data_IF_376990221576
#
_entry.id   IF_376990221576
#
_cell.length_a   1.000
_cell.length_b   1.000
_cell.length_c   1.000
_cell.angle_alpha   90.00
_cell.angle_beta   90.00
_cell.angle_gamma   90.00
#
_symmetry.space_group_name_H-M   'P 1'
#
loop_
_entity.id
_entity.type
_entity.pdbx_description
1 polymer ?
#
# COMPACT_ATOMS: atom_id res chain seq x y z
N UNK A 1 75.28 9.19 -18.30
CA UNK A 1 74.75 10.57 -17.88
C UNK A 1 73.23 10.47 -17.19
N UNK A 2 73.50 10.62 -15.32
CA UNK A 2 72.24 10.25 -14.71
C UNK A 2 71.36 11.59 -15.09
N UNK A 3 69.64 11.25 -15.18
CA UNK A 3 68.86 12.20 -15.21
C UNK A 3 67.89 12.03 -13.87
N UNK A 4 67.65 13.02 -13.03
CA UNK A 4 67.53 12.74 -11.67
C UNK A 4 65.64 12.64 -11.80
N UNK A 5 65.45 11.90 -10.34
CA UNK A 5 63.93 11.79 -9.47
C UNK A 5 63.59 13.14 -9.69
N UNK A 6 62.47 12.95 -9.78
CA UNK A 6 61.07 14.03 -8.78
C UNK A 6 60.07 12.89 -8.63
N UNK A 7 60.11 12.20 -7.36
CA UNK A 7 59.22 11.63 -6.66
C UNK A 7 57.54 12.25 -6.49
N UNK A 8 56.41 12.15 -6.65
CA UNK A 8 55.79 12.52 -5.96
C UNK A 8 55.29 12.63 -4.45
N UNK A 9 55.14 13.48 -3.61
CA UNK A 9 54.95 13.19 -1.89
C UNK A 9 54.15 12.45 -1.60
N UNK A 10 55.02 11.38 -0.99
CA UNK A 10 54.32 10.27 0.30
C UNK A 10 53.35 10.53 0.77
N UNK A 11 51.95 10.25 0.93
CA UNK A 11 50.82 10.55 2.03
C UNK A 11 51.30 9.79 3.34
N UNK A 12 50.48 10.05 4.12
CA UNK A 12 50.80 9.52 5.54
C UNK A 12 50.99 8.25 5.33
N UNK A 13 51.22 7.16 6.06
CA UNK A 13 51.13 5.56 6.86
C UNK A 13 49.51 5.42 7.32
N UNK A 14 48.78 4.71 6.68
CA UNK A 14 47.64 3.97 7.29
C UNK A 14 47.54 3.15 8.41
N UNK A 15 48.49 3.62 9.77
CA UNK A 15 48.34 3.56 11.29
C UNK A 15 47.94 4.29 12.20
N UNK A 16 48.10 6.14 11.93
CA UNK A 16 48.06 6.95 13.00
C UNK A 16 46.78 7.37 13.25
N UNK A 17 45.60 6.60 12.78
CA UNK A 17 44.04 7.31 12.66
C UNK A 17 43.41 6.70 14.28
N UNK A 18 44.38 6.03 15.28
CA UNK A 18 43.95 4.90 16.11
C UNK A 18 44.12 6.19 17.60
N UNK A 19 44.62 7.30 17.77
CA UNK A 19 45.14 7.78 18.91
C UNK A 19 44.50 9.17 19.23
N UNK A 20 44.10 9.73 18.25
CA UNK A 20 43.18 11.30 19.02
C UNK A 20 41.55 10.86 18.64
N UNK A 21 40.92 10.91 19.53
CA UNK A 21 39.81 11.08 19.46
C UNK A 21 38.93 10.48 20.56
N UNK A 22 39.49 9.72 21.83
CA UNK A 22 38.77 9.59 23.05
C UNK A 22 39.05 10.44 24.24
N UNK A 23 37.95 11.72 23.23
CA UNK A 23 37.08 12.92 23.98
C UNK A 23 36.15 13.54 23.18
N UNK A 24 34.73 12.73 23.60
CA UNK A 24 33.64 13.60 23.36
C UNK A 24 32.32 12.32 23.48
N UNK A 25 32.41 11.63 24.78
CA UNK A 25 31.63 10.45 24.64
C UNK A 25 30.11 11.19 25.83
N UNK A 26 30.42 12.39 25.45
CA UNK A 26 29.66 13.12 26.66
C UNK A 26 27.37 13.66 25.79
N UNK A 27 28.44 14.20 24.38
CA UNK A 27 27.11 14.38 23.90
C UNK A 27 25.68 13.88 22.51
N UNK A 28 26.23 12.16 23.29
CA UNK A 28 25.82 11.48 22.07
C UNK A 28 24.68 10.60 22.74
N UNK A 29 24.30 11.12 24.09
CA UNK A 29 23.68 10.70 24.90
C UNK A 29 21.99 11.04 25.26
N UNK A 30 22.85 12.27 24.42
CA UNK A 30 21.54 13.55 24.44
C UNK A 30 20.66 13.57 23.22
N UNK A 31 21.05 13.58 22.36
CA UNK A 31 20.54 13.20 20.70
C UNK A 31 20.21 12.30 20.49
N UNK A 32 20.51 10.94 21.13
CA UNK A 32 19.57 9.17 20.74
C UNK A 32 18.24 9.45 21.91
N UNK A 33 18.55 10.40 22.49
CA UNK A 33 16.97 10.66 23.57
C UNK A 33 15.72 11.33 22.58
N UNK A 34 16.29 12.43 21.56
CA UNK A 34 15.61 13.19 21.27
C UNK A 34 14.61 12.25 19.48
N UNK A 35 15.92 11.43 19.19
CA UNK A 35 15.47 10.26 18.27
C UNK A 35 14.72 9.30 18.05
N UNK A 36 14.63 9.04 19.46
CA UNK A 36 13.40 7.84 20.16
C UNK A 36 12.70 8.29 20.67
N UNK A 37 12.70 9.61 21.19
CA UNK A 37 10.87 10.15 21.71
C UNK A 37 9.93 10.55 20.03
N UNK A 38 9.96 9.66 19.75
CA UNK A 38 8.65 9.54 18.59
C UNK A 38 7.35 10.21 19.67
N UNK A 39 7.42 11.29 19.67
CA UNK A 39 5.43 11.99 19.98
C UNK A 39 5.09 10.64 19.54
N UNK A 40 4.14 9.31 20.18
CA UNK A 40 3.01 8.80 19.79
C UNK A 40 2.10 9.89 19.87
N UNK A 41 2.01 10.55 18.57
CA UNK A 41 0.50 11.51 19.15
C UNK A 41 -0.51 10.27 19.58
N UNK A 42 -1.02 10.13 21.11
CA UNK A 42 -1.98 9.72 21.81
C UNK A 42 -3.13 10.52 21.09
N UNK A 43 -3.50 9.50 19.76
CA UNK A 43 -4.64 10.36 19.07
C UNK A 43 -5.45 10.37 20.60
N UNK A 44 -5.65 11.82 19.98
CA UNK A 44 -6.58 12.26 20.95
C UNK A 44 -8.17 11.52 21.34
N UNK A 45 -8.63 11.14 22.80
CA UNK A 45 -9.77 10.54 22.86
C UNK A 45 -10.77 11.12 21.77
N UNK A 46 -11.50 10.39 21.43
CA UNK A 46 -13.22 10.66 20.53
C UNK A 46 -13.60 11.12 21.67
N UNK A 47 -14.47 12.50 20.96
CA UNK A 47 -15.14 13.11 21.73
C UNK A 47 -16.67 12.25 21.94
N UNK A 48 -17.04 12.67 23.47
CA UNK A 48 -18.57 11.09 23.55
C UNK A 48 -19.40 11.92 22.76
N UNK A 49 -19.94 11.07 21.68
CA UNK A 49 -20.98 11.46 21.32
C UNK A 49 -22.09 10.62 21.66
N UNK A 50 -23.58 11.43 21.67
CA UNK A 50 -25.17 10.54 21.83
C UNK A 50 -25.11 9.33 21.13
N UNK A 51 -25.57 8.28 21.38
CA UNK A 51 -25.93 7.07 20.99
C UNK A 51 -24.98 5.86 20.39
N UNK A 52 -25.28 5.21 19.71
CA UNK A 52 -24.23 3.83 19.57
C UNK A 52 -23.21 4.12 18.71
N UNK A 53 -22.17 3.44 18.25
CA UNK A 53 -21.07 3.58 17.61
C UNK A 53 -21.12 4.11 16.66
N UNK A 54 -22.38 2.90 15.76
CA UNK A 54 -22.12 3.40 14.53
C UNK A 54 -22.89 4.85 14.15
N UNK A 55 -23.97 5.38 15.08
CA UNK A 55 -24.64 6.90 14.65
C UNK A 55 -23.32 8.06 15.10
N UNK A 56 -22.91 7.50 15.79
CA UNK A 56 -21.07 8.65 16.25
C UNK A 56 -20.40 8.78 14.87
N UNK A 57 -20.52 7.34 14.11
CA UNK A 57 -18.98 6.83 13.03
C UNK A 57 -19.71 8.20 11.82
N UNK A 58 -21.46 7.96 11.75
CA UNK A 58 -22.06 8.67 10.44
C UNK A 58 -21.88 10.10 11.03
N UNK A 59 -21.91 10.99 12.34
CA UNK A 59 -21.85 12.21 12.30
C UNK A 59 -20.46 12.73 12.35
N UNK A 60 -19.37 11.60 12.18
CA UNK A 60 -18.09 12.02 11.98
C UNK A 60 -17.86 11.74 10.83
N UNK A 61 -18.14 10.80 10.07
CA UNK A 61 -18.22 10.80 8.23
C UNK A 61 -19.06 12.76 7.82
N UNK A 62 -20.17 12.97 8.12
CA UNK A 62 -20.79 13.81 7.74
C UNK A 62 -19.69 15.16 8.26
N UNK A 63 -19.57 15.29 9.30
CA UNK A 63 -18.52 16.27 9.76
C UNK A 63 -17.09 16.51 9.25
N UNK A 64 -16.53 14.68 8.29
CA UNK A 64 -15.40 14.97 7.53
C UNK A 64 -15.91 15.47 6.29
N UNK A 65 -16.69 15.41 5.44
CA UNK A 65 -17.44 15.80 3.92
C UNK A 65 -17.67 16.87 3.73
N UNK A 66 -17.96 17.92 4.81
CA UNK A 66 -17.48 19.29 4.98
C UNK A 66 -16.91 19.90 4.43
N UNK A 67 -15.64 19.18 4.67
CA UNK A 67 -14.69 19.50 4.23
C UNK A 67 -14.07 19.29 2.73
N UNK A 68 -12.84 20.46 2.67
CA UNK A 68 -12.72 20.19 1.05
C UNK A 68 -11.75 18.69 0.63
N UNK A 69 -11.94 18.33 -0.11
CA UNK A 69 -11.01 17.30 -0.64
C UNK A 69 -9.86 17.08 -0.07
N UNK A 70 -8.91 18.03 -0.55
CA UNK A 70 -7.64 18.22 -0.08
C UNK A 70 -7.25 18.17 1.51
N UNK A 71 -8.49 18.58 2.50
CA UNK A 71 -8.23 18.33 3.77
C UNK A 71 -8.84 16.78 4.27
N UNK A 72 -8.93 16.12 3.59
CA UNK A 72 -9.43 14.36 3.48
C UNK A 72 -8.54 13.64 3.56
N UNK A 73 -8.55 13.01 4.19
CA UNK A 73 -7.51 11.53 4.28
C UNK A 73 -8.25 10.05 4.76
N UNK A 74 -8.56 9.74 3.51
CA UNK A 74 -9.13 8.34 3.59
C UNK A 74 -8.07 7.05 4.39
N UNK A 75 -8.21 6.68 5.58
CA UNK A 75 -7.79 5.42 6.12
C UNK A 75 -8.63 4.31 6.21
N UNK A 76 -8.03 3.02 5.91
CA UNK A 76 -8.62 1.82 6.56
C UNK A 76 -7.79 1.02 7.86
N UNK A 77 -8.68 0.73 8.72
CA UNK A 77 -7.97 0.12 9.53
C UNK A 77 -9.10 -1.31 10.09
N UNK A 78 -7.89 -2.26 10.14
CA UNK A 78 -8.54 -3.29 10.41
C UNK A 78 -8.64 -4.21 11.44
N UNK A 79 -8.95 -4.42 11.93
CA UNK A 79 -8.92 -5.03 13.32
C UNK A 79 -8.41 -6.67 13.10
N UNK A 80 -7.25 -6.72 13.54
CA UNK A 80 -6.79 -8.32 12.69
C UNK A 80 -7.19 -9.40 14.26
N UNK A 81 -7.17 -8.96 15.48
CA UNK A 81 -8.17 -9.90 16.59
C UNK A 81 -9.31 -10.26 16.30
N UNK A 82 -10.11 -10.02 15.44
CA UNK A 82 -11.59 -10.24 14.67
C UNK A 82 -11.84 -11.02 13.79
N UNK A 83 -10.30 -11.07 13.02
CA UNK A 83 -10.50 -12.04 11.94
C UNK A 83 -10.57 -13.19 11.87
N UNK A 84 -11.63 -13.80 11.52
CA UNK A 84 -11.83 -15.45 11.74
C UNK A 84 -11.41 -16.18 10.43
N UNK A 85 -10.51 -15.54 9.56
CA UNK A 85 -10.50 -16.05 8.06
C UNK A 85 -11.72 -16.76 7.21
N UNK A 86 -12.87 -15.94 7.59
CA UNK A 86 -14.08 -16.19 6.99
C UNK A 86 -14.40 -15.72 5.03
N UNK A 87 -13.07 -15.46 4.91
CA UNK A 87 -12.84 -14.61 3.23
C UNK A 87 -13.93 -13.90 2.55
N UNK A 88 -15.03 -13.71 3.32
CA UNK A 88 -16.15 -12.67 2.76
C UNK A 88 -16.11 -11.20 2.64
N UNK A 89 -14.95 -10.93 2.79
CA UNK A 89 -14.10 -9.33 2.33
C UNK A 89 -13.36 -9.34 1.09
N UNK A 90 -13.36 -10.58 0.78
CA UNK A 90 -12.39 -11.18 -0.53
C UNK A 90 -13.43 -11.26 -1.70
N UNK A 91 -15.01 -11.77 -1.38
CA UNK A 91 -15.77 -12.20 -1.83
C UNK A 91 -16.50 -10.88 -2.51
N UNK A 92 -16.72 -10.04 -1.45
CA UNK A 92 -17.22 -8.75 -1.53
C UNK A 92 -16.43 -7.62 -2.42
N UNK A 93 -15.32 -7.95 -2.21
CA UNK A 93 -14.34 -7.11 -2.82
C UNK A 93 -14.26 -7.29 -4.63
N UNK A 94 -13.91 -8.72 -4.98
CA UNK A 94 -14.36 -9.37 -6.26
C UNK A 94 -16.03 -8.85 -6.65
N UNK A 95 -17.27 -9.24 -6.19
CA UNK A 95 -18.33 -8.70 -6.37
C UNK A 95 -18.31 -7.16 -6.62
N UNK A 96 -18.15 -6.33 -6.15
CA UNK A 96 -18.13 -4.63 -6.02
C UNK A 96 -17.39 -4.23 -7.14
N UNK A 97 -15.82 -4.82 -7.27
CA UNK A 97 -14.90 -4.45 -8.50
C UNK A 97 -14.49 -4.65 -9.32
N UNK A 98 -15.74 -6.04 -9.71
CA UNK A 98 -15.63 -6.95 -10.94
C UNK A 98 -13.87 -7.66 -10.82
N UNK A 99 -13.35 -7.82 -10.30
CA UNK A 99 -12.31 -8.30 -9.81
C UNK A 99 -11.91 -9.98 -10.24
N UNK A 100 -11.36 -10.33 -11.33
CA UNK A 100 -11.03 -11.68 -12.11
C UNK A 100 -10.21 -12.89 -11.47
N UNK A 101 -10.16 -14.04 -11.48
CA UNK A 101 -9.40 -14.62 -10.93
C UNK A 101 -7.84 -14.47 -11.10
N UNK A 102 -7.51 -13.60 -12.07
CA UNK A 102 -5.57 -13.52 -12.23
C UNK A 102 -5.58 -12.87 -10.93
N UNK A 103 -6.13 -12.10 -9.75
CA UNK A 103 -5.88 -11.62 -8.74
C UNK A 103 -6.68 -11.37 -7.89
N UNK A 104 -6.21 -10.37 -6.62
CA UNK A 104 -7.48 -9.93 -5.15
C UNK A 104 -7.15 -8.63 -5.13
N UNK A 105 -8.12 -7.61 -5.05
CA UNK A 105 -8.03 -6.74 -4.61
C UNK A 105 -7.14 -7.04 -2.89
N UNK A 106 -8.42 -7.62 -2.01
CA UNK A 106 -8.22 -8.12 -0.84
C UNK A 106 -7.92 -9.26 -0.73
N UNK A 107 -7.43 -9.81 0.27
CA UNK A 107 -6.71 -11.36 0.08
C UNK A 107 -7.13 -11.67 1.89
N UNK A 108 -6.85 -12.74 2.54
CA UNK A 108 -6.90 -13.11 4.02
C UNK A 108 -5.42 -14.18 3.53
N UNK A 109 -4.66 -13.52 4.13
CA UNK A 109 -3.52 -14.57 4.49
C UNK A 109 -3.71 -15.44 5.86
N UNK A 110 -2.97 -16.50 5.97
CA UNK A 110 -2.92 -17.43 6.77
C UNK A 110 -1.38 -17.64 7.53
N UNK A 111 -1.00 -17.15 8.41
CA UNK A 111 0.13 -16.64 8.90
C UNK A 111 0.47 -17.97 10.53
N UNK A 112 1.35 -18.83 9.75
CA UNK A 112 1.35 -19.80 11.25
C UNK A 112 2.54 -19.62 11.66
N UNK A 113 2.61 -19.45 13.01
CA UNK A 113 3.81 -18.96 14.34
C UNK A 113 4.35 -20.35 15.11
N UNK A 114 5.31 -20.52 15.52
CA UNK A 114 5.45 -21.93 16.23
C UNK A 114 6.49 -22.30 15.91
N UNK A 115 6.59 -23.54 16.63
CA UNK A 115 7.63 -24.52 16.19
C UNK A 115 7.23 -25.98 16.81
N UNK A 116 7.67 -26.74 15.99
CA UNK A 116 7.22 -28.57 16.43
C UNK A 116 5.83 -28.61 16.40
N UNK A 117 5.26 -29.50 17.79
CA UNK A 117 3.73 -29.61 17.71
C UNK A 117 3.17 -28.30 18.50
N UNK A 118 3.90 -27.04 19.13
CA UNK A 118 3.05 -26.10 19.02
C UNK A 118 2.98 -25.04 17.88
N UNK A 119 1.91 -25.01 17.19
CA UNK A 119 1.70 -24.07 16.00
C UNK A 119 0.49 -23.39 16.24
N UNK A 120 0.51 -21.77 16.09
CA UNK A 120 -0.94 -20.97 16.10
C UNK A 120 -1.31 -20.19 14.79
N UNK A 121 -1.95 -20.61 14.41
CA UNK A 121 -2.75 -19.71 13.24
C UNK A 121 -2.90 -18.42 13.57
N UNK A 122 -2.73 -17.29 12.78
CA UNK A 122 -3.29 -15.83 12.70
C UNK A 122 -3.32 -15.68 11.41
N UNK A 123 -4.70 -15.07 11.16
CA UNK A 123 -5.56 -14.37 9.84
C UNK A 123 -5.33 -12.56 9.81
N UNK A 124 -4.75 -12.79 8.40
CA UNK A 124 -4.67 -11.38 8.35
C UNK A 124 -4.91 -10.71 7.18
N UNK A 125 -5.53 -10.07 6.68
CA UNK A 125 -6.23 -9.75 5.53
C UNK A 125 -5.40 -8.52 5.00
N UNK A 126 -5.20 -8.75 3.86
CA UNK A 126 -3.95 -7.90 3.27
C UNK A 126 -4.65 -7.17 1.92
N UNK A 127 -4.39 -6.15 1.65
CA UNK A 127 -4.83 -5.25 0.74
C UNK A 127 -3.77 -3.78 0.13
N UNK A 128 -3.91 -3.20 -0.64
CA UNK A 128 -3.18 -2.14 -1.05
C UNK A 128 -3.49 -1.25 -0.21
N UNK A 129 -2.28 -0.94 0.90
CA UNK A 129 -1.96 0.18 1.72
C UNK A 129 -2.61 1.44 1.62
N UNK A 130 -2.39 2.35 0.02
CA UNK A 130 -2.53 3.41 -0.25
C UNK A 130 -1.24 4.24 0.52
N UNK A 131 -0.25 3.68 -0.06
CA UNK A 131 1.37 3.98 0.54
C UNK A 131 1.26 5.83 0.31
N UNK A 132 2.11 6.77 1.07
CA UNK A 132 2.20 7.76 0.97
C UNK A 132 3.52 8.14 0.06
N UNK A 133 4.76 7.27 0.18
CA UNK A 133 5.63 6.97 -0.30
C UNK A 133 5.71 6.11 -0.99
N UNK A 134 5.17 6.13 -2.38
CA UNK A 134 4.82 4.38 -3.16
C UNK A 134 5.58 3.59 -3.43
N UNK A 135 6.17 3.19 -3.10
CA UNK A 135 7.40 2.28 -4.29
C UNK A 135 6.98 1.92 -5.67
N UNK A 136 5.91 1.06 -5.87
CA UNK A 136 4.88 1.04 -6.94
C UNK A 136 5.24 2.32 -7.79
N UNK A 137 5.06 3.77 -7.25
CA UNK A 137 4.76 4.62 -8.19
C UNK A 137 6.62 5.47 -8.50
N UNK A 138 7.34 4.91 -7.86
CA UNK A 138 8.33 5.12 -8.18
C UNK A 138 9.44 4.66 -9.05
N UNK A 139 8.65 2.94 -9.48
CA UNK A 139 8.96 2.16 -9.70
C UNK A 139 8.61 2.43 -11.77
N UNK A 140 7.77 2.92 -12.11
CA UNK A 140 7.32 3.38 -13.24
C UNK A 140 7.20 4.70 -13.73
N UNK A 141 7.17 5.09 -15.38
CA UNK A 141 7.52 6.42 -15.36
C UNK A 141 5.88 7.72 -15.12
N UNK A 142 6.60 8.76 -14.61
CA UNK A 142 5.41 10.04 -13.94
C UNK A 142 4.48 9.92 -14.83
N UNK A 143 3.23 10.09 -14.06
CA UNK A 143 1.66 9.83 -14.61
C UNK A 143 0.95 8.51 -14.48
N UNK A 144 1.69 7.74 -14.67
CA UNK A 144 0.74 5.88 -14.75
C UNK A 144 0.43 5.74 -13.34
N UNK A 145 0.98 6.27 -12.05
CA UNK A 145 0.22 6.47 -11.06
C UNK A 145 0.60 7.35 -10.24
N UNK A 146 -0.68 8.01 -9.08
CA UNK A 146 -0.25 9.52 -8.74
C UNK A 146 -1.16 9.10 -7.49
N UNK A 147 -1.03 10.07 -6.36
CA UNK A 147 -1.34 10.27 -5.39
C UNK A 147 -2.42 11.32 -5.20
N UNK A 148 -3.69 11.06 -5.00
CA UNK A 148 -5.14 11.81 -5.24
C UNK A 148 -4.47 12.71 -3.76
N UNK A 149 -5.02 14.00 -3.35
CA UNK A 149 -4.97 14.91 -2.28
C UNK A 149 -6.07 14.67 -1.38
N UNK A 150 -6.69 13.66 -1.42
CA UNK A 150 -7.56 12.31 -0.43
C UNK A 150 -6.81 11.44 0.34
N UNK A 151 -5.23 11.15 -0.28
CA UNK A 151 -4.31 9.98 -0.14
C UNK A 151 -4.69 8.59 -0.57
N UNK A 152 -5.68 8.53 -1.58
CA UNK A 152 -5.63 7.45 -2.62
C UNK A 152 -4.65 7.51 -3.14
N UNK A 153 -4.04 6.27 -3.65
CA UNK A 153 -3.61 6.01 -4.38
C UNK A 153 -4.11 5.84 -6.30
N UNK A 154 -4.12 6.75 -7.03
CA UNK A 154 -4.72 5.82 -8.38
C UNK A 154 -3.88 5.42 -9.69
N UNK A 155 -4.17 4.87 -10.40
CA UNK A 155 -3.72 3.50 -11.04
C UNK A 155 -4.31 4.48 -12.49
N UNK A 156 -3.42 4.87 -13.56
CA UNK A 156 -3.90 5.03 -14.93
C UNK A 156 -3.67 3.74 -15.74
N UNK A 157 -5.03 3.08 -15.66
CA UNK A 157 -5.75 1.87 -16.89
C UNK A 157 -5.06 1.94 -18.31
N UNK A 158 -5.02 2.90 -18.89
CA UNK A 158 -4.88 3.39 -20.13
C UNK A 158 -3.04 3.51 -20.37
N UNK A 159 -2.29 3.67 -19.08
CA UNK A 159 -1.04 3.60 -19.60
C UNK A 159 -0.48 2.65 -18.71
N UNK A 160 -1.20 2.07 -17.66
CA UNK A 160 -0.16 1.32 -16.68
C UNK A 160 -0.32 0.09 -17.00
N UNK A 161 0.15 -0.37 -18.31
CA UNK A 161 -0.06 -1.80 -19.15
C UNK A 161 0.87 -2.53 -19.23
N UNK A 162 1.18 -3.76 -19.59
CA UNK A 162 2.12 -4.23 -19.92
C UNK A 162 3.61 -4.71 -19.35
N UNK A 163 4.24 -4.54 -19.52
CA UNK A 163 5.73 -4.12 -18.44
C UNK A 163 5.60 -3.37 -17.44
N UNK A 164 5.03 -2.42 -17.89
CA UNK A 164 5.00 -1.16 -16.63
C UNK A 164 3.60 -1.74 -15.28
N UNK A 165 2.67 -2.21 -15.79
CA UNK A 165 2.15 -3.19 -14.57
C UNK A 165 2.91 -3.91 -14.07
N UNK A 166 3.76 -5.12 -15.02
CA UNK A 166 4.52 -5.97 -14.11
C UNK A 166 5.43 -5.56 -12.71
N UNK A 167 6.17 -4.14 -13.50
CA UNK A 167 7.25 -3.73 -13.33
C UNK A 167 6.69 -3.12 -11.54
N UNK A 168 5.47 -2.40 -11.46
CA UNK A 168 4.39 -1.58 -10.21
C UNK A 168 4.34 -3.12 -9.39
N UNK A 169 4.18 -4.02 -10.17
CA UNK A 169 3.24 -5.28 -9.18
C UNK A 169 4.45 -5.87 -8.26
N UNK A 170 5.59 -5.49 -9.16
CA UNK A 170 6.71 -6.42 -8.68
C UNK A 170 7.42 -5.64 -7.31
N UNK A 171 6.96 -4.19 -7.51
CA UNK A 171 7.57 -3.13 -6.64
C UNK A 171 7.14 -2.83 -5.65
N UNK A 172 5.69 -3.46 -5.17
CA UNK A 172 4.93 -3.32 -4.35
C UNK A 172 5.25 -4.29 -3.13
N UNK A 173 5.70 -4.23 -2.03
CA UNK A 173 6.22 -4.79 -0.91
C UNK A 173 4.87 -5.72 -0.46
N UNK A 174 3.68 -5.61 -0.26
CA UNK A 174 2.36 -6.48 -0.23
C UNK A 174 1.69 -6.81 -0.95
N UNK A 175 2.40 -7.37 -2.33
CA UNK A 175 2.22 -7.97 -3.89
C UNK A 175 0.35 -7.57 -3.60
N UNK A 176 -0.09 -6.55 -3.61
CA UNK A 176 -1.10 -5.89 -4.01
C UNK A 176 -1.95 -5.31 -4.88
N UNK A 177 -0.81 -5.43 -6.18
CA UNK A 177 -1.32 -5.26 -7.20
C UNK A 177 -1.10 -6.10 -8.11
N UNK A 178 -1.83 -6.86 -9.21
CA UNK A 178 -2.47 -7.39 -10.03
C UNK A 178 -2.31 -6.98 -10.93
N UNK A 179 -2.06 -8.01 -12.24
CA UNK A 179 -2.17 -7.44 -13.44
C UNK A 179 -3.50 -8.47 -14.27
N UNK A 180 -4.77 -7.74 -14.66
CA UNK A 180 -4.96 -8.46 -15.36
C UNK A 180 -4.90 -9.38 -16.52
N UNK A 181 -5.18 -10.72 -16.20
CA UNK A 181 -5.38 -11.54 -17.41
C UNK A 181 -6.21 -12.08 -18.33
N UNK A 182 -7.56 -11.23 -18.08
CA UNK A 182 -8.44 -11.27 -19.07
C UNK A 182 -9.37 -13.15 -18.57
N UNK A 183 -8.76 -13.98 -17.63
CA UNK A 183 -9.51 -15.10 -17.53
C UNK A 183 -10.70 -14.74 -16.61
N UNK A 184 -11.54 -15.85 -17.00
CA UNK A 184 -13.25 -15.72 -16.28
C UNK A 184 -13.11 -17.21 -15.00
N UNK A 185 -14.19 -16.80 -14.20
CA UNK A 185 -14.09 -17.65 -13.34
C UNK A 185 -14.94 -18.89 -13.96
N UNK A 186 -15.56 -18.57 -14.88
CA UNK A 186 -16.30 -18.94 -15.99
C UNK A 186 -16.14 -20.07 -16.69
N UNK A 187 -14.54 -19.81 -17.52
CA UNK A 187 -14.30 -20.18 -18.52
C UNK A 187 -14.20 -21.70 -18.38
N UNK A 188 -14.23 -22.74 -17.47
CA UNK A 188 -14.40 -23.73 -17.88
C UNK A 188 -15.87 -24.21 -17.66
N UNK A 189 -16.89 -23.53 -18.10
CA UNK A 189 -18.67 -23.84 -17.92
C UNK A 189 -18.99 -23.20 -19.37
N UNK A 190 -19.80 -23.81 -20.08
CA UNK A 190 -20.16 -23.60 -21.21
C UNK A 190 -20.49 -22.01 -22.00
N UNK A 191 -21.03 -21.37 -20.70
CA UNK A 191 -21.25 -19.67 -21.01
C UNK A 191 -20.75 -19.13 -20.06
N UNK A 192 -19.93 -17.98 -20.32
CA UNK A 192 -20.09 -17.04 -19.75
C UNK A 192 -21.00 -16.41 -18.79
N UNK A 193 -20.98 -16.41 -17.86
CA UNK A 193 -21.56 -15.67 -16.79
C UNK A 193 -21.87 -14.31 -16.87
N UNK A 194 -23.08 -13.27 -16.59
CA UNK A 194 -23.66 -12.19 -16.37
C UNK A 194 -22.94 -11.70 -16.09
N UNK A 195 -22.84 -11.76 -14.69
CA UNK A 195 -21.70 -10.86 -13.34
C UNK A 195 -20.17 -10.69 -14.28
N UNK A 196 -19.97 -11.68 -15.02
CA UNK A 196 -18.30 -11.38 -16.00
C UNK A 196 -18.40 -10.12 -16.73
N UNK A 197 -19.55 -10.10 -17.48
CA UNK A 197 -20.17 -9.08 -18.22
C UNK A 197 -20.25 -7.41 -17.86
N UNK A 198 -20.80 -8.08 -16.99
CA UNK A 198 -21.12 -6.04 -15.95
C UNK A 198 -20.11 -5.10 -16.51
N UNK A 199 -20.45 -4.35 -16.40
CA UNK A 199 -19.65 -2.89 -15.89
C UNK A 199 -19.73 -2.43 -15.07
N UNK A 200 -18.53 -1.87 -14.29
CA UNK A 200 -18.15 -1.24 -13.28
C UNK A 200 -17.28 -0.10 -13.32
N UNK A 201 -17.59 0.82 -12.28
CA UNK A 201 -16.75 2.43 -12.64
C UNK A 201 -15.60 2.69 -11.37
N UNK A 202 -14.61 2.65 -11.81
CA UNK A 202 -13.34 2.86 -11.43
C UNK A 202 -12.72 4.11 -12.49
N UNK A 203 -12.22 5.09 -11.71
CA UNK A 203 -11.18 5.74 -11.87
C UNK A 203 -11.82 7.12 -12.44
N UNK A 204 -13.35 7.40 -12.53
CA UNK A 204 -14.24 8.63 -13.11
C UNK A 204 -14.51 8.09 -14.34
N UNK A 205 -14.41 6.40 -14.76
CA UNK A 205 -14.68 6.24 -15.95
C UNK A 205 -15.18 4.55 -16.01
N UNK A 206 -16.10 4.51 -16.87
CA UNK A 206 -16.97 2.93 -16.59
C UNK A 206 -15.98 2.21 -17.88
N UNK A 207 -15.95 1.06 -16.92
CA UNK A 207 -15.11 -0.47 -17.85
C UNK A 207 -15.45 -1.60 -17.84
N UNK A 208 -15.74 -2.26 -18.69
CA UNK A 208 -15.51 -3.94 -18.90
C UNK A 208 -13.97 -4.29 -18.46
N UNK A 209 -14.44 -5.51 -17.86
CA UNK A 209 -12.86 -5.95 -17.20
C UNK A 209 -12.20 -6.95 -18.72
N UNK A 210 -12.68 -7.26 -19.48
CA UNK A 210 -11.91 -7.27 -21.02
C UNK A 210 -11.14 -6.40 -21.54
N UNK A 211 -11.59 -4.93 -21.29
CA UNK A 211 -10.51 -3.80 -21.43
C UNK A 211 -9.21 -3.55 -20.97
N UNK A 212 -9.54 -4.53 -20.16
CA UNK A 212 -8.18 -3.94 -18.93
C UNK A 212 -7.34 -4.92 -18.86
N UNK A 213 -7.61 -6.11 -20.05
CA UNK A 213 -6.57 -6.86 -20.06
C UNK A 213 -5.19 -6.51 -20.46
N UNK A 214 -4.12 -6.80 -19.22
CA UNK A 214 -2.72 -6.51 -19.02
C UNK A 214 -2.42 -5.36 -18.47
N UNK A 215 -3.57 -4.23 -17.80
CA UNK A 215 -3.52 -3.57 -16.77
C UNK A 215 -3.37 -3.99 -15.69
N UNK A 216 -2.26 -3.18 -14.94
CA UNK A 216 -2.32 -2.96 -13.22
C UNK A 216 -3.60 -2.69 -12.51
N UNK A 217 -4.46 -3.72 -11.90
CA UNK A 217 -4.86 -3.23 -10.79
C UNK A 217 -5.08 -3.66 -9.69
N UNK A 218 -5.40 -2.83 -8.52
CA UNK A 218 -5.41 -2.88 -6.97
C UNK A 218 -6.75 -2.66 -6.28
N UNK A 219 -6.84 -2.50 -5.28
CA UNK A 219 -7.28 -1.92 -4.22
C UNK A 219 -6.96 -0.95 -3.98
N UNK A 220 -8.41 0.03 -4.29
CA UNK A 220 -8.70 2.18 -4.51
C UNK A 220 -9.75 2.84 -3.44
N UNK A 221 -9.93 1.64 -2.13
CA UNK A 221 -11.09 2.00 -1.48
C UNK A 221 -12.06 2.08 -1.93
N UNK A 222 -12.60 1.24 -2.51
CA UNK A 222 -14.20 1.29 -3.62
C UNK A 222 -14.52 3.02 -4.10
N UNK A 223 -13.60 3.55 -4.53
CA UNK A 223 -13.43 4.82 -4.88
C UNK A 223 -15.37 5.43 -5.57
N UNK A 224 -15.38 4.12 -6.32
CA UNK A 224 -16.86 4.68 -6.52
C UNK A 224 -18.12 4.85 -5.63
N UNK A 225 -17.49 4.22 -4.48
CA UNK A 225 -18.84 4.57 -3.49
C UNK A 225 -18.28 5.71 -3.04
N UNK A 226 -16.79 6.12 -2.60
CA UNK A 226 -16.52 7.53 -2.13
C UNK A 226 -17.01 8.51 -2.33
N UNK A 227 -17.05 8.53 -4.08
CA UNK A 227 -17.32 9.35 -5.40
C UNK A 227 -19.10 9.93 -4.97
N UNK A 228 -19.99 9.01 -4.33
CA UNK A 228 -21.04 9.14 -4.73
C UNK A 228 -21.52 9.22 -3.40
N UNK A 229 -21.19 9.28 -2.19
CA UNK A 229 -21.31 9.74 -1.23
C UNK A 229 -21.88 8.47 -0.11
#
# INVERSE_FOLDING_TARGET
>A
MLSESRGAPAGPPRRSFLRAGAVTAASGAVAARWLLSSDRARAAPLPAAPGNEVIRMLADLDTALTRPPEKLRWVMVVDTRKCIGCNACTVACRAENAVGPAGSYRRVLRIESGSGSWVAGTFKPANCMQCDNAPCARAVPAGMIRKRPDGIVELDYTQLKGQYAHTAAAACPYAAIHVEDGRNFTDATPTVQEYEKREFHEYGRSWRRRELVGAARKCHFCLHRLEAG
#
